data_IF_380865753124
#
_entry.id   IF_380865753124
#
_cell.length_a   1.000
_cell.length_b   1.000
_cell.length_c   1.000
_cell.angle_alpha   90.00
_cell.angle_beta   90.00
_cell.angle_gamma   90.00
#
_symmetry.space_group_name_H-M   'P 1'
#
loop_
_entity.id
_entity.type
_entity.pdbx_description
1 polymer ?
#
# COMPACT_ATOMS: atom_id res chain seq x y z
N UNK A 1 12.37 37.29 -31.68
CA UNK A 1 12.31 37.10 -30.21
C UNK A 1 12.37 35.64 -29.45
N UNK A 2 13.26 35.89 -27.97
CA UNK A 2 13.69 34.69 -27.53
C UNK A 2 12.25 34.51 -27.05
N UNK A 3 11.59 33.24 -26.61
CA UNK A 3 10.80 32.36 -25.99
C UNK A 3 11.26 32.64 -24.54
N UNK A 4 9.32 33.13 -23.91
CA UNK A 4 10.06 33.36 -22.30
C UNK A 4 9.49 31.77 -21.97
N UNK A 5 10.11 31.26 -21.27
CA UNK A 5 9.99 30.49 -20.47
C UNK A 5 8.98 30.41 -19.65
N UNK A 6 8.08 28.81 -19.48
CA UNK A 6 6.76 28.64 -18.83
C UNK A 6 7.06 27.14 -18.45
N UNK A 7 6.81 26.49 -17.26
CA UNK A 7 6.43 25.35 -16.75
C UNK A 7 5.48 24.96 -16.74
N UNK A 8 5.17 23.60 -16.85
CA UNK A 8 3.76 22.78 -16.43
C UNK A 8 4.35 21.50 -16.14
N UNK A 9 3.55 21.02 -15.21
CA UNK A 9 3.77 19.63 -14.85
C UNK A 9 3.28 18.87 -16.11
N UNK A 10 4.06 17.53 -16.82
CA UNK A 10 3.41 16.86 -17.61
C UNK A 10 1.98 15.61 -17.53
N UNK A 11 2.01 15.82 -15.60
CA UNK A 11 0.89 14.89 -15.41
C UNK A 11 0.38 15.55 -14.19
N UNK A 12 -0.22 16.71 -14.29
CA UNK A 12 -0.61 17.47 -12.75
C UNK A 12 -1.93 16.87 -12.19
N UNK A 13 -1.52 16.67 -11.02
CA UNK A 13 -2.34 15.96 -9.96
C UNK A 13 -4.08 16.96 -9.71
N UNK A 14 -4.99 16.10 -9.89
CA UNK A 14 -6.47 16.21 -9.80
C UNK A 14 -6.80 16.51 -7.97
N UNK A 15 -7.89 16.81 -7.66
CA UNK A 15 -8.38 16.77 -6.33
C UNK A 15 -7.87 15.18 -5.79
N UNK A 16 -7.75 15.36 -4.50
CA UNK A 16 -7.71 14.12 -3.61
C UNK A 16 -8.58 13.97 -3.03
N UNK A 17 -9.52 12.78 -3.26
CA UNK A 17 -10.37 12.66 -2.54
C UNK A 17 -10.78 11.25 -1.64
N UNK A 18 -9.66 10.75 -1.43
CA UNK A 18 -9.12 9.54 -0.59
C UNK A 18 -9.14 10.32 1.06
N UNK A 19 -9.95 9.11 1.98
CA UNK A 19 -10.09 9.56 2.75
C UNK A 19 -8.83 8.83 3.95
N UNK A 20 -8.13 9.32 4.45
CA UNK A 20 -6.84 8.67 5.60
C UNK A 20 -7.96 8.81 7.07
N UNK A 21 -6.86 7.59 7.36
CA UNK A 21 -7.08 7.62 8.89
C UNK A 21 -5.49 8.21 9.57
N UNK A 22 -5.54 8.34 10.63
CA UNK A 22 -4.22 8.39 11.59
C UNK A 22 -3.67 7.33 11.76
N UNK A 23 -2.51 7.25 11.99
CA UNK A 23 -2.03 6.14 12.69
C UNK A 23 -1.14 6.88 13.90
N UNK A 24 -0.69 8.01 14.17
CA UNK A 24 -0.53 8.59 15.90
C UNK A 24 0.88 9.62 14.88
N UNK A 25 1.63 9.92 15.53
CA UNK A 25 2.62 11.06 15.21
C UNK A 25 3.70 10.95 16.03
N UNK A 26 3.75 9.57 16.13
CA UNK A 26 5.71 8.83 16.90
C UNK A 26 6.35 8.84 15.95
N UNK A 27 7.70 9.04 16.07
CA UNK A 27 8.70 9.49 15.02
C UNK A 27 8.38 10.48 13.98
N UNK A 28 7.42 11.30 14.41
CA UNK A 28 6.97 12.67 13.29
C UNK A 28 7.32 13.78 14.51
N UNK A 29 8.11 14.74 13.62
CA UNK A 29 8.49 16.38 14.53
C UNK A 29 8.65 16.89 13.06
N UNK A 30 8.12 18.24 13.94
CA UNK A 30 8.81 19.58 13.19
C UNK A 30 10.03 20.29 13.61
N UNK A 31 10.96 20.51 12.39
CA UNK A 31 12.15 20.98 13.40
C UNK A 31 12.91 22.24 12.48
N UNK A 32 13.38 23.30 13.30
CA UNK A 32 13.57 24.51 12.65
C UNK A 32 15.14 24.30 12.12
N UNK A 33 15.56 24.85 11.16
CA UNK A 33 16.31 25.30 10.65
C UNK A 33 16.77 26.33 9.93
N UNK A 34 17.49 27.94 10.58
CA UNK A 34 17.27 28.83 10.06
C UNK A 34 15.96 28.97 10.01
N UNK A 35 15.15 30.22 9.08
CA UNK A 35 13.70 30.32 8.58
C UNK A 35 12.82 29.25 8.04
N UNK A 36 13.31 28.24 7.92
CA UNK A 36 12.55 26.81 7.17
C UNK A 36 12.62 25.91 8.29
N UNK A 37 11.27 25.44 7.98
CA UNK A 37 10.68 23.75 8.72
C UNK A 37 11.03 22.72 7.88
N UNK A 38 11.24 21.86 8.78
CA UNK A 38 11.36 20.73 8.18
C UNK A 38 10.63 19.30 9.07
N UNK A 39 10.33 18.44 8.36
CA UNK A 39 9.33 17.32 8.98
C UNK A 39 10.86 16.31 9.24
N UNK A 40 10.99 16.06 10.42
CA UNK A 40 12.16 14.76 10.51
C UNK A 40 11.17 13.36 11.15
N UNK A 41 11.05 12.58 10.04
CA UNK A 41 10.75 11.32 10.16
C UNK A 41 11.73 10.07 10.69
N UNK A 42 11.11 9.31 11.62
CA UNK A 42 12.28 8.42 12.48
C UNK A 42 11.66 6.96 11.00
N UNK A 43 13.14 6.04 11.15
CA UNK A 43 12.60 4.55 10.58
C UNK A 43 11.53 4.20 10.99
N UNK A 44 10.75 3.95 12.09
CA UNK A 44 10.22 3.31 13.12
C UNK A 44 8.67 3.84 12.40
N UNK A 45 8.63 5.42 12.11
CA UNK A 45 7.62 5.63 11.39
C UNK A 45 7.14 5.37 9.91
N UNK A 46 8.16 4.86 9.91
CA UNK A 46 8.02 4.91 7.76
C UNK A 46 7.77 2.77 7.88
N UNK A 47 8.60 2.26 9.04
CA UNK A 47 8.32 0.94 8.97
C UNK A 47 7.17 0.48 9.33
N UNK A 48 6.45 1.31 9.99
CA UNK A 48 5.01 1.07 11.18
C UNK A 48 4.03 1.22 10.08
N UNK A 49 4.35 2.71 9.32
CA UNK A 49 3.31 3.06 8.51
C UNK A 49 3.29 1.71 7.02
N UNK A 50 4.86 1.42 6.62
CA UNK A 50 4.21 0.26 5.61
C UNK A 50 3.86 -0.96 6.28
N UNK A 51 4.21 -1.77 6.88
CA UNK A 51 3.47 -2.76 7.89
C UNK A 51 1.72 -2.52 8.14
N UNK A 52 1.58 -1.61 8.48
CA UNK A 52 0.06 -1.34 8.89
C UNK A 52 -0.70 -1.18 7.37
N UNK A 53 0.19 -0.66 6.31
CA UNK A 53 -0.28 -0.63 4.86
C UNK A 53 -0.92 -1.93 4.06
N UNK A 54 0.21 -2.79 4.65
CA UNK A 54 0.64 -4.58 3.60
C UNK A 54 -0.60 -4.91 4.36
N UNK A 55 -0.93 -5.05 6.05
CA UNK A 55 -1.94 -5.60 6.75
C UNK A 55 -3.36 -5.23 5.97
N UNK A 56 -3.64 -3.89 5.94
CA UNK A 56 -4.77 -3.26 5.28
C UNK A 56 -5.19 -3.49 3.72
N UNK A 57 -4.23 -3.55 3.09
CA UNK A 57 -4.47 -4.09 1.45
C UNK A 57 -4.61 -5.47 1.53
N UNK A 58 -4.17 -6.40 2.30
CA UNK A 58 -4.45 -7.66 2.25
C UNK A 58 -5.40 -8.07 3.27
N UNK A 59 -6.15 -7.67 3.56
CA UNK A 59 -7.40 -7.55 3.98
C UNK A 59 -8.55 -7.06 3.79
N UNK A 60 -8.48 -5.90 3.23
CA UNK A 60 -9.50 -4.65 3.20
C UNK A 60 -9.26 -4.21 1.54
N UNK A 61 -10.60 -4.28 1.23
CA UNK A 61 -11.54 -3.49 -0.20
C UNK A 61 -11.50 -2.04 -0.24
N UNK A 62 -11.39 -1.51 -1.51
CA UNK A 62 -11.79 -0.08 -1.15
C UNK A 62 -13.64 -0.11 -1.38
N UNK A 63 -14.06 0.70 -0.38
CA UNK A 63 -15.49 0.87 -0.63
C UNK A 63 -16.49 1.28 -1.99
N UNK A 64 -15.62 1.32 -2.79
CA UNK A 64 -15.95 1.60 -3.86
C UNK A 64 -15.92 0.54 -5.37
N UNK A 65 -14.81 -0.24 -5.02
CA UNK A 65 -14.56 -1.71 -5.32
C UNK A 65 -15.36 -2.68 -4.98
N UNK A 66 -15.84 -2.96 -3.32
CA UNK A 66 -17.12 -3.34 -2.63
C UNK A 66 -18.16 -2.93 -3.40
N UNK A 67 -18.68 -1.51 -3.76
CA UNK A 67 -20.30 -1.16 -4.52
C UNK A 67 -20.20 -2.06 -5.53
N UNK A 68 -19.18 -1.85 -6.42
CA UNK A 68 -19.31 -2.70 -8.01
C UNK A 68 -19.53 -4.23 -7.58
N UNK A 69 -19.47 -4.67 -6.81
CA UNK A 69 -19.36 -6.28 -6.58
C UNK A 69 -21.05 -6.21 -6.41
N UNK A 70 -21.55 -5.34 -5.16
CA UNK A 70 -23.07 -5.49 -4.78
C UNK A 70 -23.63 -4.80 -6.06
N UNK A 71 -23.22 -3.80 -6.89
CA UNK A 71 -24.39 -3.61 -8.31
C UNK A 71 -24.70 -4.53 -8.85
N UNK A 72 -23.72 -5.73 -8.99
CA UNK A 72 -24.06 -6.62 -9.82
C UNK A 72 -24.87 -8.01 -9.10
N UNK A 73 -24.90 -7.75 -7.86
CA UNK A 73 -26.49 -9.01 -7.34
C UNK A 73 -27.66 -8.10 -7.76
N UNK A 74 -27.74 -6.53 -7.95
CA UNK A 74 -28.69 -5.89 -8.40
C UNK A 74 -29.58 -5.58 -9.77
N UNK A 75 -28.46 -5.31 -10.58
CA UNK A 75 -28.65 -5.52 -11.74
C UNK A 75 -29.32 -6.77 -12.60
N UNK A 76 -30.42 -6.23 -13.37
CA UNK A 76 -31.59 -7.23 -13.96
C UNK A 76 -30.52 -7.90 -14.70
N UNK A 77 -29.78 -7.30 -15.95
CA UNK A 77 -29.19 -7.91 -17.25
C UNK A 77 -27.68 -8.82 -16.27
N UNK A 78 -27.52 -9.14 -15.36
CA UNK A 78 -26.94 -9.77 -14.57
C UNK A 78 -27.15 -11.43 -14.84
N UNK A 79 -25.82 -12.31 -15.48
CA UNK A 79 -26.30 -13.70 -15.23
C UNK A 79 -26.24 -13.99 -13.51
N UNK A 80 -26.75 -15.28 -13.82
CA UNK A 80 -26.77 -16.29 -12.62
C UNK A 80 -25.36 -16.38 -11.81
N UNK A 81 -24.54 -16.63 -12.89
CA UNK A 81 -23.19 -16.52 -12.81
C UNK A 81 -22.53 -15.76 -11.84
N UNK A 82 -22.71 -14.22 -12.58
CA UNK A 82 -22.50 -13.46 -11.75
C UNK A 82 -22.58 -13.17 -11.00
N UNK A 83 -23.85 -13.06 -10.21
CA UNK A 83 -24.22 -13.11 -9.28
C UNK A 83 -23.73 -13.96 -7.97
N UNK A 84 -23.27 -15.36 -8.37
CA UNK A 84 -23.09 -16.04 -7.31
C UNK A 84 -21.84 -15.87 -7.34
N UNK A 85 -20.93 -15.67 -8.45
CA UNK A 85 -19.48 -15.10 -7.83
C UNK A 85 -19.22 -13.86 -7.29
N UNK A 86 -20.15 -12.90 -7.71
CA UNK A 86 -19.91 -11.48 -6.75
C UNK A 86 -20.32 -11.78 -5.58
N UNK A 87 -21.29 -12.34 -4.71
CA UNK A 87 -21.77 -13.00 -3.56
C UNK A 87 -20.50 -13.71 -2.76
N UNK A 88 -20.05 -14.40 -3.59
CA UNK A 88 -19.05 -15.24 -3.17
C UNK A 88 -17.55 -14.55 -2.84
N UNK A 89 -16.78 -13.63 -3.70
CA UNK A 89 -16.22 -12.43 -3.63
C UNK A 89 -16.58 -11.25 -2.45
N UNK A 90 -18.05 -10.92 -2.02
CA UNK A 90 -18.39 -10.27 -0.84
C UNK A 90 -18.22 -10.88 0.07
N UNK A 91 -18.48 -11.96 0.30
CA UNK A 91 -18.10 -13.31 2.00
C UNK A 91 -17.00 -13.40 2.08
N UNK A 92 -16.00 -13.82 0.68
CA UNK A 92 -14.34 -13.80 0.95
C UNK A 92 -14.29 -12.16 1.60
N UNK A 93 -14.38 -11.25 1.25
CA UNK A 93 -13.97 -9.52 1.56
C UNK A 93 -14.85 -9.70 3.24
N UNK A 94 -15.84 -10.36 3.37
CA UNK A 94 -16.30 -10.05 4.80
C UNK A 94 -15.13 -10.91 5.57
N UNK A 95 -14.66 -12.23 5.27
CA UNK A 95 -14.13 -13.38 6.20
C UNK A 95 -12.69 -12.74 6.53
N UNK A 96 -12.48 -12.32 5.41
CA UNK A 96 -11.02 -11.50 5.39
C UNK A 96 -10.50 -10.12 6.41
N UNK A 97 -11.85 -9.41 6.10
CA UNK A 97 -11.73 -8.46 7.01
C UNK A 97 -11.50 -8.08 8.78
N UNK A 98 -11.80 -10.13 9.21
CA UNK A 98 -11.51 -10.57 10.29
C UNK A 98 -10.44 -9.81 10.57
N UNK A 99 -8.83 -9.88 10.02
CA UNK A 99 -7.97 -9.49 9.68
C UNK A 99 -7.00 -10.93 10.20
N UNK A 100 -7.39 -12.44 10.10
CA UNK A 100 -6.71 -13.43 10.09
C UNK A 100 -6.34 -14.32 8.88
N UNK A 101 -7.19 -14.19 8.39
CA UNK A 101 -6.89 -15.05 6.75
C UNK A 101 -6.93 -13.42 5.25
N UNK A 102 -6.33 -13.68 4.84
CA UNK A 102 -5.77 -12.48 3.77
C UNK A 102 -6.91 -12.54 2.68
N UNK A 103 -7.17 -11.81 1.65
CA UNK A 103 -8.12 -11.98 0.59
C UNK A 103 -8.30 -12.92 -0.49
N UNK A 104 -6.59 -12.94 -0.26
CA UNK A 104 -6.25 -13.88 -1.77
C UNK A 104 -4.84 -14.80 -0.94
N UNK A 105 -4.77 -15.96 -1.83
CA UNK A 105 -3.74 -17.02 -1.52
C UNK A 105 -2.68 -16.52 -1.92
N UNK A 106 -2.45 -15.59 -2.95
CA UNK A 106 -1.43 -15.02 -3.40
C UNK A 106 -1.50 -13.51 -3.13
N UNK A 107 -0.96 -13.31 -1.69
CA UNK A 107 -0.78 -11.94 -1.30
C UNK A 107 0.44 -11.14 -2.25
N UNK A 108 0.93 -11.44 -3.30
CA UNK A 108 1.13 -10.84 -4.05
C UNK A 108 2.70 -10.14 -3.93
N UNK A 109 3.97 -8.95 -4.59
CA UNK A 109 4.51 -8.74 -4.38
C UNK A 109 4.42 -7.18 -3.94
N UNK A 110 5.13 -6.79 -2.79
CA UNK A 110 4.96 -5.58 -2.07
C UNK A 110 5.51 -4.84 -2.88
N UNK A 111 5.27 -3.44 -3.80
CA UNK A 111 5.22 -2.56 -4.38
C UNK A 111 5.09 -1.15 -3.43
N UNK A 112 6.03 -0.04 -3.51
CA UNK A 112 6.31 0.82 -2.63
C UNK A 112 6.30 1.97 -3.55
N UNK A 113 5.68 3.51 -4.02
CA UNK A 113 5.95 4.21 -4.15
C UNK A 113 5.63 5.27 -3.27
N UNK A 114 6.98 5.97 -2.94
CA UNK A 114 7.59 7.09 -1.60
C UNK A 114 7.87 8.32 -2.86
N UNK A 115 7.12 9.21 -2.36
CA UNK A 115 7.27 10.94 -2.46
C UNK A 115 7.70 11.71 -1.21
N UNK A 116 9.25 11.75 -1.36
CA UNK A 116 9.70 12.84 -0.87
C UNK A 116 10.01 14.06 -1.15
N UNK A 117 9.14 14.66 0.03
CA UNK A 117 9.35 16.69 -0.37
C UNK A 117 10.22 16.88 -0.24
N UNK A 118 11.21 17.86 -0.36
CA UNK A 118 12.51 18.73 -0.30
C UNK A 118 12.45 18.99 1.27
N UNK A 119 11.21 19.08 1.80
CA UNK A 119 11.50 19.36 3.30
C UNK A 119 11.43 18.50 4.56
N UNK A 120 11.70 17.27 3.63
CA UNK A 120 11.24 15.89 4.78
C UNK A 120 12.85 15.61 4.67
N UNK A 121 13.09 15.30 5.75
CA UNK A 121 14.17 14.72 7.13
C UNK A 121 14.20 13.49 7.03
N UNK A 122 14.34 12.12 6.58
CA UNK A 122 14.58 11.00 7.67
C UNK A 122 16.12 10.45 7.86
N UNK A 123 16.08 9.78 9.09
CA UNK A 123 17.80 9.75 9.69
C UNK A 123 18.31 8.30 9.23
N UNK A 124 16.82 7.71 8.56
CA UNK A 124 18.13 6.42 7.83
C UNK A 124 17.74 6.16 6.36
N UNK A 125 18.42 5.36 5.58
CA UNK A 125 17.95 4.91 4.22
C UNK A 125 16.72 4.61 4.20
N UNK A 126 15.46 5.48 3.39
CA UNK A 126 14.23 5.01 3.22
C UNK A 126 14.13 3.50 3.18
N UNK A 127 14.53 3.09 2.00
CA UNK A 127 14.02 1.55 1.72
C UNK A 127 14.25 0.75 2.74
N UNK A 128 15.25 0.74 3.40
CA UNK A 128 15.41 -0.44 4.74
C UNK A 128 14.48 -0.18 5.59
N UNK A 129 13.69 0.72 6.22
CA UNK A 129 12.65 1.12 6.80
C UNK A 129 11.61 0.49 6.20
N UNK A 130 11.11 0.94 5.03
CA UNK A 130 9.98 0.43 4.34
C UNK A 130 10.45 -1.12 3.95
N UNK A 131 11.34 -1.37 3.69
CA UNK A 131 11.41 -3.34 3.73
C UNK A 131 11.66 -3.84 4.62
N UNK A 132 11.57 -3.42 5.92
CA UNK A 132 11.57 -3.64 7.46
C UNK A 132 9.87 -3.80 7.80
N UNK A 133 8.98 -3.05 7.18
CA UNK A 133 7.34 -2.77 7.73
C UNK A 133 7.31 -3.72 6.66
N UNK A 134 7.31 -4.03 5.58
CA UNK A 134 7.06 -4.92 4.88
C UNK A 134 7.64 -6.44 5.36
N UNK A 135 8.60 -6.62 5.61
CA UNK A 135 9.48 -8.01 6.22
C UNK A 135 8.69 -7.94 7.85
N UNK A 136 7.82 -7.39 8.57
CA UNK A 136 7.38 -6.98 9.42
C UNK A 136 5.85 -8.05 8.98
N UNK A 137 5.21 -7.18 8.28
CA UNK A 137 3.51 -7.22 7.79
C UNK A 137 3.62 -9.40 7.21
N UNK A 138 4.69 -9.57 6.45
CA UNK A 138 4.40 -11.05 5.92
C UNK A 138 5.17 -12.11 7.33
N UNK A 139 5.83 -11.54 8.42
CA UNK A 139 6.46 -12.59 9.30
C UNK A 139 5.30 -12.81 10.28
N UNK A 140 4.18 -11.68 10.67
CA UNK A 140 3.78 -11.53 11.80
C UNK A 140 2.07 -11.74 11.17
N UNK A 141 1.95 -12.06 10.26
CA UNK A 141 0.66 -12.25 9.74
C UNK A 141 0.45 -13.23 8.86
N UNK A 142 -0.71 -14.24 8.55
CA UNK A 142 -0.66 -15.33 7.61
C UNK A 142 -0.44 -14.82 6.26
N UNK A 143 0.42 -14.51 5.75
CA UNK A 143 0.52 -13.90 4.35
C UNK A 143 1.60 -15.01 3.94
N UNK A 144 1.28 -14.68 2.44
CA UNK A 144 2.54 -15.90 1.20
C UNK A 144 3.83 -15.27 1.05
N UNK A 145 5.02 -15.98 1.47
CA UNK A 145 6.13 -16.04 0.79
C UNK A 145 6.62 -16.21 -0.77
N UNK A 146 6.31 -15.10 -1.67
CA UNK A 146 5.77 -15.08 -2.81
C UNK A 146 7.44 -15.16 -4.23
N UNK A 147 8.30 -14.37 -3.61
CA UNK A 147 9.62 -13.87 -4.37
C UNK A 147 11.12 -14.46 -4.27
N UNK A 148 11.00 -15.14 -5.24
CA UNK A 148 11.92 -16.30 -5.86
C UNK A 148 13.07 -15.48 -6.14
N UNK A 149 14.64 -15.72 -5.71
CA UNK A 149 15.61 -15.22 -5.68
C UNK A 149 16.63 -16.25 -6.80
N UNK A 150 17.23 -15.40 -8.02
CA UNK A 150 17.87 -15.63 -8.74
C UNK A 150 19.43 -16.81 -8.08
N UNK A 151 19.93 -17.57 -7.65
CA UNK A 151 20.74 -17.99 -7.64
C UNK A 151 21.80 -18.11 -8.40
N UNK A 152 21.39 -18.96 -9.72
CA UNK A 152 22.52 -19.17 -11.45
C UNK A 152 21.28 -18.83 -11.97
N UNK A 153 21.39 -19.05 -13.62
CA UNK A 153 20.89 -19.03 -14.32
C UNK A 153 19.25 -19.56 -14.61
N UNK A 154 20.21 -21.35 -13.68
CA UNK A 154 18.55 -21.87 -13.48
C UNK A 154 18.29 -22.02 -11.94
N UNK A 155 18.70 -21.86 -11.10
CA UNK A 155 18.68 -22.57 -9.83
C UNK A 155 17.75 -20.96 -9.08
N UNK A 156 16.85 -21.04 -8.64
CA UNK A 156 15.99 -20.47 -7.54
C UNK A 156 15.51 -20.73 -6.06
N UNK A 157 15.45 -19.68 -5.22
CA UNK A 157 15.58 -19.90 -3.78
C UNK A 157 14.41 -18.97 -3.47
N UNK A 158 13.41 -19.17 -2.72
CA UNK A 158 12.52 -18.25 -2.44
C UNK A 158 12.82 -17.32 -0.71
N UNK A 159 12.69 -16.29 -0.91
CA UNK A 159 13.51 -15.26 0.29
C UNK A 159 12.78 -15.85 1.26
N UNK A 160 12.12 -16.45 1.32
CA UNK A 160 11.41 -17.16 2.61
C UNK A 160 11.30 -15.66 3.79
N UNK A 161 10.71 -14.72 3.13
CA UNK A 161 10.23 -13.51 3.66
C UNK A 161 8.93 -12.64 3.00
N UNK A 162 9.16 -12.99 1.79
CA UNK A 162 8.53 -12.05 0.37
C UNK A 162 9.28 -10.94 0.12
#
# INVERSE_FOLDING_TARGET
MTPTFSYSDLLPLGEDATIYRSLGTEGVRSVKHGEKTFLEITPEAISHLTETAIHDISHFLRAAHLQQLANILKDPEASPNDRFVALDLLKNANISAGGILPMCQDTGTAIVMGKKGQQVLTQSKDEVAVAQGVYDAYTKLNLRYSQMAPITMWDEKNTGNN
#
